data_IF_124916349338
#
_entry.id   IF_124916349338
#
_cell.length_a   1.000
_cell.length_b   1.000
_cell.length_c   1.000
_cell.angle_alpha   90.00
_cell.angle_beta   90.00
_cell.angle_gamma   90.00
#
_symmetry.space_group_name_H-M   'P 1'
#
loop_
_entity.id
_entity.type
_entity.pdbx_description
1 polymer ?
#
# COMPACT_ATOMS: atom_id res chain seq x y z
N UNK A 1 -33.44 -3.78 47.25
CA UNK A 1 -32.91 -4.37 45.92
C UNK A 1 -32.55 -3.69 44.76
N UNK A 2 -31.63 -3.17 43.92
CA UNK A 2 -31.79 -2.20 43.09
C UNK A 2 -32.38 -3.59 41.19
N UNK A 3 -33.20 -3.32 41.20
CA UNK A 3 -33.10 -3.55 39.32
C UNK A 3 -32.55 -3.03 38.76
N UNK A 4 -31.62 -3.60 38.55
CA UNK A 4 -30.80 -3.32 37.32
C UNK A 4 -31.52 -3.38 35.79
N UNK A 5 -32.35 -2.28 35.15
CA UNK A 5 -33.09 -2.55 34.05
C UNK A 5 -32.15 -2.87 32.80
N UNK A 6 -32.42 -4.25 32.57
CA UNK A 6 -31.56 -5.09 31.53
C UNK A 6 -31.43 -4.34 30.37
N UNK A 7 -32.65 -3.28 29.79
CA UNK A 7 -33.43 -3.36 28.14
C UNK A 7 -32.17 -1.60 28.32
N UNK A 8 -31.51 -0.89 29.36
CA UNK A 8 -31.03 0.19 29.03
C UNK A 8 -29.74 -0.40 28.70
N UNK A 9 -28.96 -1.31 29.53
CA UNK A 9 -27.77 -1.74 28.91
C UNK A 9 -27.69 -2.29 27.62
N UNK A 10 -28.31 -2.94 26.96
CA UNK A 10 -29.00 -3.68 25.56
C UNK A 10 -28.60 -2.75 24.66
N UNK A 11 -29.23 -1.50 24.92
CA UNK A 11 -29.35 -0.40 23.64
C UNK A 11 -27.62 0.62 24.09
N UNK A 12 -27.71 0.11 25.11
CA UNK A 12 -25.50 1.36 25.57
C UNK A 12 -24.77 0.57 24.61
N UNK A 13 -24.90 -0.63 24.78
CA UNK A 13 -23.98 -1.63 23.97
C UNK A 13 -23.98 -1.62 22.51
N UNK A 14 -25.46 -1.29 22.04
CA UNK A 14 -25.50 -1.38 20.64
C UNK A 14 -25.37 -0.39 19.84
N UNK A 15 -25.22 0.75 20.28
CA UNK A 15 -24.82 2.06 19.91
C UNK A 15 -23.09 2.44 20.02
N UNK A 16 -22.32 1.70 21.18
CA UNK A 16 -21.02 2.11 21.19
C UNK A 16 -20.03 0.82 20.52
N UNK A 17 -20.95 -0.07 19.78
CA UNK A 17 -20.23 -1.12 19.20
C UNK A 17 -20.55 -0.26 17.27
N UNK A 18 -21.81 0.36 17.33
CA UNK A 18 -22.05 1.63 15.75
C UNK A 18 -20.93 2.50 16.28
N UNK A 19 -20.85 3.20 17.31
CA UNK A 19 -19.62 3.85 17.41
C UNK A 19 -18.06 3.57 16.77
N UNK A 20 -17.83 2.45 17.30
CA UNK A 20 -16.56 2.03 17.26
C UNK A 20 -16.59 1.21 15.88
N UNK A 21 -17.40 0.65 14.83
CA UNK A 21 -17.21 0.40 13.47
C UNK A 21 -17.19 1.57 12.59
N UNK A 22 -17.96 2.49 12.90
CA UNK A 22 -17.89 3.92 11.94
C UNK A 22 -16.51 4.19 12.33
N UNK A 23 -15.83 4.43 13.59
CA UNK A 23 -14.44 4.93 13.58
C UNK A 23 -13.31 4.16 13.15
N UNK A 24 -13.64 3.20 13.32
CA UNK A 24 -12.47 1.94 12.43
C UNK A 24 -12.74 2.15 11.12
N UNK A 25 -14.14 1.82 9.94
CA UNK A 25 -14.14 2.51 8.77
C UNK A 25 -13.52 3.46 8.21
N UNK A 26 -13.74 5.27 9.15
CA UNK A 26 -13.14 6.16 8.74
C UNK A 26 -11.54 5.73 8.98
N UNK A 27 -11.14 5.37 9.90
CA UNK A 27 -10.24 5.29 10.08
C UNK A 27 -9.07 4.84 9.03
N UNK A 28 -9.91 3.56 8.63
CA UNK A 28 -9.10 2.89 7.44
C UNK A 28 -9.41 3.49 6.13
N UNK A 29 -10.07 3.98 5.76
CA UNK A 29 -10.27 5.45 4.67
C UNK A 29 -9.39 6.45 4.69
N UNK A 30 -9.13 6.94 5.72
CA UNK A 30 -8.06 7.96 5.97
C UNK A 30 -6.56 6.86 5.47
N UNK A 31 -6.61 6.14 6.03
CA UNK A 31 -5.01 5.03 5.83
C UNK A 31 -5.31 4.93 4.01
N UNK A 32 -6.39 4.36 3.73
CA UNK A 32 -6.10 4.10 2.12
C UNK A 32 -6.01 5.58 1.71
N UNK A 33 -6.57 6.65 1.73
CA UNK A 33 -6.15 7.75 1.59
C UNK A 33 -5.28 8.28 1.29
N UNK A 34 -4.46 8.66 2.35
CA UNK A 34 -3.17 8.36 2.48
C UNK A 34 -2.04 7.91 1.92
N UNK A 35 -2.10 6.71 1.76
CA UNK A 35 -1.65 5.33 1.08
C UNK A 35 -1.59 5.88 -0.42
N UNK A 36 -2.98 6.45 -1.15
CA UNK A 36 -3.01 6.69 -2.71
C UNK A 36 -2.07 8.43 -2.55
N UNK A 37 -2.54 8.84 -1.97
CA UNK A 37 -1.35 10.17 -1.74
C UNK A 37 -0.05 10.12 -1.96
N UNK A 38 0.46 9.14 -1.18
CA UNK A 38 1.93 8.94 -0.76
C UNK A 38 2.62 8.59 -2.78
N UNK A 39 1.91 7.25 -2.64
CA UNK A 39 1.96 6.55 -4.53
C UNK A 39 1.90 7.39 -5.09
N UNK A 40 1.27 8.71 -5.23
CA UNK A 40 1.23 9.49 -6.60
C UNK A 40 2.39 10.73 -6.08
N UNK A 41 2.86 11.04 -5.02
CA UNK A 41 3.98 11.43 -4.81
C UNK A 41 5.21 10.86 -5.17
N UNK A 42 5.41 9.83 -5.22
CA UNK A 42 6.59 9.32 -5.42
C UNK A 42 6.72 8.70 -6.76
N UNK A 43 5.99 8.18 -7.42
CA UNK A 43 5.66 7.51 -8.59
C UNK A 43 6.00 8.24 -9.59
N UNK A 44 6.33 9.66 -10.13
CA UNK A 44 6.69 10.81 -10.65
C UNK A 44 8.27 10.34 -10.65
N UNK A 45 8.82 10.92 -9.54
CA UNK A 45 10.50 10.79 -8.69
C UNK A 45 10.84 9.60 -9.59
N UNK A 46 10.19 8.29 -9.22
CA UNK A 46 10.94 6.86 -9.22
C UNK A 46 10.51 6.38 -10.42
N UNK A 47 9.64 7.07 -11.16
CA UNK A 47 9.94 6.77 -12.72
C UNK A 47 10.72 7.95 -13.69
N UNK A 48 10.97 9.10 -13.33
CA UNK A 48 11.65 9.56 -13.71
C UNK A 48 13.52 8.99 -13.80
N UNK A 49 13.81 8.86 -12.70
CA UNK A 49 15.28 7.94 -12.39
C UNK A 49 15.40 7.00 -12.57
N UNK A 50 14.25 6.11 -13.24
CA UNK A 50 14.37 4.63 -14.12
C UNK A 50 14.45 5.32 -15.39
N UNK A 51 13.74 6.06 -15.81
CA UNK A 51 14.04 6.89 -17.20
C UNK A 51 15.68 7.20 -17.58
N UNK A 52 15.80 7.92 -16.49
CA UNK A 52 17.29 8.47 -16.15
C UNK A 52 18.48 7.47 -16.36
N UNK A 53 18.14 6.63 -16.07
CA UNK A 53 19.07 5.35 -15.76
C UNK A 53 19.41 4.15 -17.18
N UNK A 54 18.73 4.56 -18.21
CA UNK A 54 17.72 3.71 -19.58
C UNK A 54 16.70 2.99 -19.47
N UNK A 55 15.74 2.99 -18.47
CA UNK A 55 14.64 1.85 -18.58
C UNK A 55 13.61 2.70 -19.57
N UNK A 56 12.82 1.62 -20.84
CA UNK A 56 11.94 2.30 -21.25
C UNK A 56 10.93 2.95 -20.74
N UNK A 57 10.42 3.95 -21.30
CA UNK A 57 9.42 4.55 -20.61
C UNK A 57 8.06 3.75 -19.87
N UNK A 58 7.82 3.20 -21.08
CA UNK A 58 6.12 2.34 -20.62
C UNK A 58 7.04 1.45 -19.52
N UNK A 59 7.78 0.65 -19.51
CA UNK A 59 7.91 -0.16 -18.31
C UNK A 59 8.94 0.57 -16.90
N UNK A 60 9.22 1.74 -17.14
CA UNK A 60 9.85 2.69 -15.72
C UNK A 60 8.31 3.00 -15.25
N UNK A 61 7.42 2.98 -15.84
CA UNK A 61 6.00 3.80 -15.48
C UNK A 61 5.33 2.57 -14.41
N UNK A 62 5.39 0.67 -15.09
CA UNK A 62 4.79 -0.47 -14.75
C UNK A 62 5.57 0.00 -12.80
N UNK A 63 7.48 -0.23 -13.22
CA UNK A 63 8.31 -0.14 -11.98
C UNK A 63 7.94 0.58 -11.04
N UNK A 64 8.02 1.90 -11.26
CA UNK A 64 7.76 3.17 -10.27
C UNK A 64 6.25 2.97 -10.29
N UNK A 65 5.57 2.81 -10.48
CA UNK A 65 4.39 2.10 -9.78
C UNK A 65 4.20 0.67 -8.74
N UNK A 66 4.93 -0.12 -9.63
CA UNK A 66 5.09 -0.81 -8.20
C UNK A 66 5.96 -0.50 -7.16
N UNK A 67 6.85 -0.23 -7.52
CA UNK A 67 8.10 0.26 -6.32
C UNK A 67 7.15 1.40 -5.16
N UNK A 68 6.57 2.07 -5.67
CA UNK A 68 6.04 2.92 -5.25
C UNK A 68 4.70 2.73 -4.29
N UNK A 69 4.15 1.59 -4.68
CA UNK A 69 3.00 0.63 -4.46
C UNK A 69 3.63 -0.25 -2.65
N UNK A 70 5.02 -0.33 -3.03
CA UNK A 70 5.31 -1.24 -2.05
C UNK A 70 5.96 -0.19 -0.76
N UNK A 71 6.75 0.53 -1.10
CA UNK A 71 7.25 2.11 -0.20
C UNK A 71 6.04 2.78 0.55
N UNK A 72 5.12 2.66 0.07
CA UNK A 72 3.85 3.22 0.13
C UNK A 72 2.57 2.19 1.49
N UNK A 73 2.47 1.40 0.92
CA UNK A 73 1.62 0.16 1.45
C UNK A 73 1.95 -1.45 2.12
N UNK A 74 3.55 -1.74 1.60
CA UNK A 74 4.13 -2.91 1.43
C UNK A 74 3.72 -3.46 0.74
N UNK A 75 2.71 -3.53 -0.15
CA UNK A 75 1.98 -4.02 -0.90
C UNK A 75 2.91 -5.06 -2.37
N UNK A 76 3.25 -5.94 -2.07
CA UNK A 76 4.25 -6.91 -3.07
C UNK A 76 3.76 -6.36 -4.38
N UNK A 77 4.75 -6.56 -5.32
CA UNK A 77 4.80 -6.61 -6.52
C UNK A 77 3.88 -7.55 -7.25
N UNK A 78 2.73 -7.98 -8.30
CA UNK A 78 2.87 -9.07 -8.95
C UNK A 78 3.52 -9.82 -9.97
N UNK A 79 2.92 -11.02 -10.09
CA UNK A 79 4.12 -11.90 -11.14
C UNK A 79 4.57 -10.97 -12.49
N UNK A 80 3.88 -10.42 -13.10
CA UNK A 80 4.13 -9.37 -14.09
C UNK A 80 5.39 -8.18 -13.60
N UNK A 81 4.70 -7.82 -12.87
CA UNK A 81 5.81 -6.89 -12.14
C UNK A 81 7.19 -7.58 -11.36
N UNK A 82 6.70 -8.89 -10.78
CA UNK A 82 8.08 -8.98 -10.64
C UNK A 82 9.36 -9.45 -11.61
N UNK A 83 8.70 -10.30 -12.79
CA UNK A 83 9.14 -10.72 -14.06
C UNK A 83 10.02 -9.35 -14.50
N UNK A 84 9.59 -8.19 -14.80
CA UNK A 84 10.26 -6.31 -14.94
C UNK A 84 11.50 -6.05 -13.88
N UNK A 85 11.13 -6.29 -12.51
CA UNK A 85 11.74 -5.95 -11.72
C UNK A 85 12.98 -6.90 -11.85
N UNK A 86 12.89 -8.07 -11.91
CA UNK A 86 14.06 -9.03 -12.21
C UNK A 86 15.09 -9.03 -13.83
N UNK A 87 14.27 -8.55 -14.63
CA UNK A 87 14.56 -8.49 -16.20
C UNK A 87 15.39 -7.10 -15.79
N UNK A 88 14.65 -6.03 -15.31
CA UNK A 88 15.54 -4.58 -15.05
C UNK A 88 16.06 -4.70 -13.71
N UNK A 89 17.01 -5.46 -12.71
CA UNK A 89 17.08 -5.30 -11.72
C UNK A 89 18.41 -4.51 -11.67
N UNK A 90 19.08 -4.76 -12.19
CA UNK A 90 20.39 -3.74 -12.52
C UNK A 90 20.23 -2.48 -12.80
N UNK A 91 19.36 -1.91 -13.37
CA UNK A 91 18.66 -0.44 -13.49
C UNK A 91 17.99 0.16 -12.14
N UNK A 92 17.09 -0.88 -11.34
CA UNK A 92 16.66 -0.84 -10.65
C UNK A 92 17.61 -0.26 -9.37
N UNK A 93 18.40 -1.08 -9.07
CA UNK A 93 19.83 -0.89 -8.45
C UNK A 93 20.19 0.26 -8.46
N UNK A 94 20.82 0.48 -9.95
CA UNK A 94 21.46 2.00 -10.38
C UNK A 94 20.07 3.41 -9.97
N UNK A 95 19.18 3.09 -10.07
CA UNK A 95 18.15 3.76 -9.71
C UNK A 95 18.04 4.55 -8.80
N UNK A 96 18.69 3.57 -7.25
CA UNK A 96 18.45 3.64 -6.09
C UNK A 96 17.30 3.28 -5.52
N UNK A 97 16.41 2.10 -6.13
CA UNK A 97 14.99 1.72 -5.99
C UNK A 97 14.82 0.21 -5.70
N UNK A 98 16.37 -0.08 -5.65
CA UNK A 98 16.06 -1.63 -4.97
C UNK A 98 15.50 -1.72 -3.71
N UNK A 99 14.88 -2.91 -3.36
CA UNK A 99 14.39 -3.29 -2.07
C UNK A 99 14.46 -4.69 -2.34
N UNK A 100 14.87 -5.81 -1.10
CA UNK A 100 15.15 -7.17 -1.45
C UNK A 100 13.98 -7.55 -1.40
N UNK A 101 12.75 -7.09 -0.79
CA UNK A 101 11.78 -7.94 -0.90
C UNK A 101 10.32 -7.93 -1.93
N UNK A 102 10.94 -7.06 -3.19
CA UNK A 102 10.55 -6.81 -4.12
C UNK A 102 10.25 -8.01 -4.66
N UNK A 103 11.22 -9.19 -4.79
CA UNK A 103 11.85 -10.42 -5.35
C UNK A 103 11.25 -11.04 -4.66
N UNK A 104 11.00 -11.28 -3.19
CA UNK A 104 10.15 -12.20 -2.47
C UNK A 104 9.09 -12.56 -2.95
N UNK A 105 8.85 -13.05 -4.20
CA UNK A 105 7.16 -13.68 -4.46
C UNK A 105 7.42 -15.21 -3.79
N UNK A 106 6.45 -15.29 -3.14
CA UNK A 106 6.13 -16.63 -2.49
C UNK A 106 6.75 -17.92 -3.45
N UNK A 107 7.92 -18.66 -2.81
CA UNK A 107 8.53 -20.34 -2.42
C UNK A 107 6.97 -20.81 -1.99
N UNK A 108 6.19 -21.10 -3.25
CA UNK A 108 4.98 -21.91 -2.40
C UNK A 108 5.25 -23.73 -3.67
#
# INVERSE_FOLDING_TARGET
>A
MSKINTTAMVNQLSVDELKTNTDRRRKQQIKRMWQRNRIREMRPVYWRRLVEVGVPVQVADVLAKAIAQYDASRRLPNTVQQHLISEYCRFVCRAELWRSQLLIGQVS
#
